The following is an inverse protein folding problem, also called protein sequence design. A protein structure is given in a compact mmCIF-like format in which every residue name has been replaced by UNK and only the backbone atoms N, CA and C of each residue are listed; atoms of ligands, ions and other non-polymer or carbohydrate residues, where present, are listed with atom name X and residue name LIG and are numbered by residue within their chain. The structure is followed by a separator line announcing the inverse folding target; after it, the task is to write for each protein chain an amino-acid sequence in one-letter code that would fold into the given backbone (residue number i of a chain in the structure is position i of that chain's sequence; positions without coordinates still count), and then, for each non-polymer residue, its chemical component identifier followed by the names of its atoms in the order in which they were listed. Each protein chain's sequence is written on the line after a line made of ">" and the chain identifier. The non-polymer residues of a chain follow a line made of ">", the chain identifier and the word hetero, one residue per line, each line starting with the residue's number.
data_IF_485175106816
#
_entry.id   IF_485175106816
#
_cell.length_a   1.000
_cell.length_b   1.000
_cell.length_c   1.000
_cell.angle_alpha   90.00
_cell.angle_beta   90.00
_cell.angle_gamma   90.00
#
_symmetry.space_group_name_H-M   'P 1'
#
loop_
_entity.id
_entity.type
_entity.pdbx_description
1 polymer ?
#
# COMPACT_ATOMS: atom_id res chain seq x y z
N UNK A 1 -17.65 10.32 -12.54
CA UNK A 1 -17.62 9.09 -12.45
C UNK A 1 -17.16 9.34 -11.30
N UNK A 2 -17.19 9.55 -9.93
CA UNK A 2 -16.21 9.46 -8.61
C UNK A 2 -15.70 7.85 -8.77
N UNK A 3 -14.26 7.83 -8.59
CA UNK A 3 -13.89 6.58 -8.90
C UNK A 3 -13.77 5.89 -7.58
N UNK A 4 -13.98 4.50 -7.91
CA UNK A 4 -13.72 3.38 -6.16
C UNK A 4 -12.29 4.03 -5.15
N UNK A 5 -11.33 5.10 -5.80
CA UNK A 5 -10.44 5.35 -5.03
C UNK A 5 -10.37 6.09 -3.84
N UNK A 6 -11.72 7.18 -4.63
CA UNK A 6 -11.81 8.98 -3.80
C UNK A 6 -12.49 8.26 -2.22
N UNK A 7 -13.71 7.30 -2.71
CA UNK A 7 -14.54 6.81 -1.71
C UNK A 7 -13.40 5.66 -0.45
N UNK A 8 -12.41 5.01 -1.16
CA UNK A 8 -11.81 4.56 0.04
C UNK A 8 -10.51 6.29 0.64
N UNK A 9 -10.30 6.90 0.40
CA UNK A 9 -9.98 7.82 0.59
C UNK A 9 -10.60 8.73 1.81
N UNK A 10 -11.65 8.91 1.56
CA UNK A 10 -12.51 9.56 2.62
C UNK A 10 -12.96 8.84 3.57
N UNK A 11 -13.09 7.17 3.67
CA UNK A 11 -13.25 6.56 4.23
C UNK A 11 -12.35 6.40 5.32
N UNK A 12 -10.74 6.51 4.98
CA UNK A 12 -9.12 6.46 5.44
C UNK A 12 -9.50 7.74 6.94
N UNK A 13 -9.81 9.13 5.81
CA UNK A 13 -9.37 10.12 6.67
C UNK A 13 -10.81 9.79 7.97
N UNK A 14 -12.01 9.48 7.63
CA UNK A 14 -12.97 9.24 8.60
C UNK A 14 -12.41 7.96 9.69
N UNK A 15 -11.96 7.59 9.27
CA UNK A 15 -11.07 6.14 10.23
C UNK A 15 -10.01 7.04 11.20
N UNK A 16 -9.32 8.19 10.45
CA UNK A 16 -7.87 8.57 11.42
C UNK A 16 -8.64 9.58 12.08
N UNK A 17 -9.70 10.09 11.83
CA UNK A 17 -10.50 11.12 12.78
C UNK A 17 -10.80 10.40 13.86
N UNK A 18 -11.59 9.21 13.64
CA UNK A 18 -12.29 8.88 14.65
C UNK A 18 -11.37 8.63 15.68
N UNK A 19 -10.01 7.46 15.48
CA UNK A 19 -8.94 6.82 16.13
C UNK A 19 -8.30 7.92 16.76
N UNK A 20 -8.33 9.01 16.43
CA UNK A 20 -7.72 10.39 17.02
C UNK A 20 -8.73 11.09 18.14
N UNK A 21 -9.94 11.28 18.28
CA UNK A 21 -11.09 10.90 19.16
C UNK A 21 -10.71 9.58 20.23
N UNK A 22 -10.31 9.11 19.88
CA UNK A 22 -9.44 7.60 20.84
C UNK A 22 -10.73 6.69 21.02
N UNK A 23 -11.69 6.25 19.69
CA UNK A 23 -12.43 5.58 19.50
C UNK A 23 -11.71 3.93 19.61
N UNK A 24 -12.56 3.06 20.02
CA UNK A 24 -12.52 1.80 19.71
C UNK A 24 -12.63 1.36 18.70
N UNK A 25 -11.90 0.56 17.86
CA UNK A 25 -11.70 -0.35 16.42
C UNK A 25 -13.24 -0.95 16.06
N UNK A 26 -13.57 -1.44 16.80
CA UNK A 26 -15.02 -1.74 16.89
C UNK A 26 -16.07 -1.01 16.98
N UNK A 27 -16.08 0.21 17.46
CA UNK A 27 -17.34 1.24 17.60
C UNK A 27 -17.02 2.30 16.10
N UNK A 28 -16.03 1.84 15.46
CA UNK A 28 -15.66 2.73 14.33
C UNK A 28 -15.99 1.73 13.17
N UNK A 29 -15.80 0.88 13.05
CA UNK A 29 -16.37 -0.44 12.67
C UNK A 29 -18.16 -0.04 12.35
N UNK A 30 -18.59 -0.32 13.46
CA UNK A 30 -20.15 0.06 13.81
C UNK A 30 -20.49 1.24 13.21
N UNK A 31 -19.83 2.41 13.09
CA UNK A 31 -20.07 3.55 12.69
C UNK A 31 -20.06 3.74 11.06
N UNK A 32 -18.97 3.04 10.83
CA UNK A 32 -18.66 2.80 9.31
C UNK A 32 -19.71 2.30 8.79
N UNK A 33 -20.24 1.47 8.86
CA UNK A 33 -21.47 0.28 8.66
C UNK A 33 -22.57 0.84 8.06
N UNK A 34 -22.84 1.98 9.28
CA UNK A 34 -24.26 2.49 9.35
C UNK A 34 -24.27 3.93 8.47
N UNK A 35 -22.51 4.26 8.77
CA UNK A 35 -22.88 5.60 7.14
C UNK A 35 -22.83 5.14 5.49
N UNK A 36 -21.34 4.37 5.43
CA UNK A 36 -21.65 3.64 4.24
C UNK A 36 -21.76 2.53 4.13
N UNK A 37 -22.88 1.59 4.75
CA UNK A 37 -23.46 0.18 4.28
C UNK A 37 -22.62 -0.51 4.05
N UNK A 38 -23.06 -1.08 2.36
CA UNK A 38 -22.20 -2.33 1.65
C UNK A 38 -21.12 -2.02 1.29
N UNK A 39 -20.75 0.05 1.01
CA UNK A 39 -19.64 0.32 0.95
C UNK A 39 -18.63 0.59 1.42
N UNK A 40 -18.74 0.02 3.17
CA UNK A 40 -17.91 0.29 3.97
C UNK A 40 -16.39 -0.89 3.85
N UNK A 41 -15.81 -0.06 4.11
CA UNK A 41 -14.34 -0.89 4.65
C UNK A 41 -14.61 -1.87 5.19
N UNK A 42 -13.81 -3.38 5.01
CA UNK A 42 -13.63 -4.54 5.93
C UNK A 42 -13.53 -4.09 7.53
N UNK A 43 -13.86 -4.57 8.04
CA UNK A 43 -13.36 -4.96 9.75
C UNK A 43 -12.11 -5.45 10.02
N UNK A 44 -11.44 -5.77 9.05
CA UNK A 44 -10.04 -6.18 8.86
C UNK A 44 -9.39 -4.84 8.58
N UNK A 45 -9.51 -4.14 7.62
CA UNK A 45 -9.13 -2.95 6.96
C UNK A 45 -8.96 -1.56 7.94
N UNK A 46 -10.30 -1.82 8.65
CA UNK A 46 -10.38 -1.00 9.63
C UNK A 46 -9.58 -0.86 10.93
N UNK A 47 -9.45 -2.14 11.48
CA UNK A 47 -8.37 -2.32 12.55
C UNK A 47 -7.25 -2.17 12.11
N UNK A 48 -6.49 -2.28 11.24
CA UNK A 48 -5.43 -2.51 10.56
C UNK A 48 -5.01 -0.28 10.25
N UNK A 49 -5.65 0.07 9.89
CA UNK A 49 -5.69 1.46 9.98
C UNK A 49 -5.97 2.22 11.68
N UNK A 50 -6.40 1.79 12.08
CA UNK A 50 -6.66 2.11 13.60
C UNK A 50 -5.38 1.86 14.14
N UNK A 51 -4.74 0.93 14.00
CA UNK A 51 -3.61 1.02 14.64
C UNK A 51 -2.19 1.58 14.04
N UNK A 52 -2.58 1.87 12.80
CA UNK A 52 -1.59 2.71 11.87
C UNK A 52 -1.56 3.82 12.31
N UNK A 53 -2.77 4.62 12.75
CA UNK A 53 -3.00 5.74 13.10
C UNK A 53 -2.29 6.00 14.51
N UNK A 54 -2.62 5.08 15.35
CA UNK A 54 -2.15 5.05 16.88
C UNK A 54 -0.72 5.07 17.15
N UNK A 55 -0.10 5.27 15.66
CA UNK A 55 1.66 4.73 16.16
C UNK A 55 1.92 3.10 16.60
N UNK A 56 1.02 2.48 16.52
CA UNK A 56 1.53 1.03 16.76
C UNK A 56 2.23 0.44 16.33
N UNK A 57 1.97 1.16 14.72
CA UNK A 57 2.96 0.15 13.69
C UNK A 57 3.89 1.56 13.09
N UNK A 58 5.11 1.87 13.45
CA UNK A 58 5.84 2.78 13.30
C UNK A 58 6.76 2.67 11.48
N UNK A 59 5.82 2.18 11.14
CA UNK A 59 5.67 2.08 9.60
C UNK A 59 4.84 3.29 8.40
N UNK A 60 3.40 3.59 8.74
CA UNK A 60 2.20 3.37 7.82
C UNK A 60 1.72 5.09 8.23
N UNK A 61 2.33 6.05 8.99
CA UNK A 61 1.80 7.14 8.95
C UNK A 61 1.61 7.99 8.09
N UNK A 62 1.21 7.80 6.11
CA UNK A 62 1.04 8.76 5.26
C UNK A 62 -0.49 8.13 4.56
N UNK A 63 -1.26 8.99 4.77
CA UNK A 63 -2.12 9.05 4.10
C UNK A 63 -2.17 8.72 2.38
N UNK A 64 -1.17 8.88 2.01
CA UNK A 64 -0.60 8.58 0.68
C UNK A 64 -0.17 7.22 0.54
N UNK A 65 -0.44 6.37 -0.66
CA UNK A 65 0.17 5.23 -0.71
C UNK A 65 1.42 5.31 -1.25
N UNK A 66 2.37 4.70 -0.55
CA UNK A 66 3.93 5.00 -0.79
C UNK A 66 3.90 4.14 -2.38
N UNK A 67 4.40 4.84 -2.72
CA UNK A 67 5.29 3.60 -3.73
C UNK A 67 5.58 2.18 -3.97
N UNK A 68 4.56 1.13 -4.47
CA UNK A 68 4.80 -0.25 -3.48
C UNK A 68 6.46 -0.19 -4.08
N UNK A 69 6.50 -1.37 -2.92
CA UNK A 69 8.61 -1.95 -3.41
C UNK A 69 8.25 -2.70 -4.38
N UNK A 70 7.99 -2.51 -5.89
CA UNK A 70 8.12 -3.71 -6.99
C UNK A 70 9.23 -4.41 -6.44
N UNK A 71 9.34 -5.40 -7.49
CA UNK A 71 10.98 -6.06 -7.88
C UNK A 71 11.90 -4.96 -7.55
N UNK A 72 13.02 -5.39 -6.65
CA UNK A 72 13.87 -4.45 -6.63
C UNK A 72 15.07 -4.28 -8.15
N UNK A 73 15.21 -3.26 -8.71
CA UNK A 73 16.03 -3.38 -9.93
C UNK A 73 17.02 -3.20 -9.51
N UNK A 74 17.53 -3.56 -8.88
CA UNK A 74 19.06 -4.15 -8.49
C UNK A 74 19.64 -4.35 -9.53
N UNK A 75 19.25 -5.58 -10.29
CA UNK A 75 19.08 -6.21 -12.04
C UNK A 75 19.23 -5.24 -12.48
N UNK A 76 19.07 -3.89 -12.75
CA UNK A 76 18.82 -3.01 -14.02
C UNK A 76 20.30 -2.27 -13.54
N UNK A 77 20.97 -2.53 -13.33
CA UNK A 77 22.03 -1.64 -12.94
C UNK A 77 23.47 -2.08 -14.25
N UNK A 78 23.80 -1.08 -14.51
CA UNK A 78 24.82 -1.11 -16.05
C UNK A 78 25.90 -1.99 -15.82
N UNK A 79 26.66 -2.36 -14.66
CA UNK A 79 27.63 -3.32 -14.35
C UNK A 79 26.60 -4.65 -14.85
N UNK A 80 25.42 -4.84 -14.17
CA UNK A 80 25.13 -6.45 -14.34
C UNK A 80 24.34 -6.41 -15.54
N UNK A 81 23.85 -5.64 -16.29
CA UNK A 81 23.45 -5.57 -18.35
C UNK A 81 25.01 -5.94 -18.69
N UNK A 82 25.88 -5.07 -18.21
CA UNK A 82 27.31 -5.41 -19.15
C UNK A 82 27.45 -6.95 -19.03
N UNK A 83 27.91 -7.39 -17.63
CA UNK A 83 28.51 -8.61 -16.85
C UNK A 83 27.31 -9.51 -18.20
N UNK A 84 25.72 -9.60 -18.53
CA UNK A 84 25.35 -10.40 -19.06
C UNK A 84 25.28 -10.57 -20.34
N UNK A 85 25.71 -9.50 -21.13
CA UNK A 85 26.29 -8.66 -22.57
C UNK A 85 27.17 -10.10 -22.66
N UNK A 86 28.69 -9.28 -21.86
CA UNK A 86 29.46 -10.52 -21.75
C UNK A 86 29.23 -11.57 -21.61
N UNK A 87 28.68 -12.14 -21.02
CA UNK A 87 29.12 -13.80 -20.90
C UNK A 87 27.92 -14.12 -22.22
N UNK A 88 26.97 -13.75 -22.20
CA UNK A 88 26.15 -13.75 -23.90
C UNK A 88 26.96 -14.00 -24.96
N UNK A 89 27.71 -13.02 -25.40
CA UNK A 89 28.94 -12.70 -26.60
C UNK A 89 30.22 -13.74 -26.42
N UNK A 90 30.63 -14.41 -25.13
CA UNK A 90 31.65 -15.27 -25.13
C UNK A 90 31.12 -16.95 -25.53
N UNK A 91 29.78 -16.91 -25.05
CA UNK A 91 29.00 -18.08 -25.36
C UNK A 91 28.71 -18.39 -26.95
N UNK A 92 28.62 -17.20 -27.90
CA UNK A 92 28.07 -17.21 -28.94
C UNK A 92 28.69 -18.40 -29.79
N UNK A 93 28.26 -19.10 -30.22
CA UNK A 93 28.19 -20.66 -31.00
C UNK A 93 28.15 -20.24 -32.39
N UNK A 94 27.97 -19.50 -33.04
CA UNK A 94 27.65 -18.80 -34.44
C UNK A 94 28.74 -17.64 -34.45
N UNK A 95 29.62 -17.74 -35.21
CA UNK A 95 30.57 -17.09 -35.51
C UNK A 95 30.04 -16.18 -36.90
N UNK A 96 29.99 -14.94 -37.10
CA UNK A 96 29.64 -14.54 -38.21
C UNK A 96 31.24 -14.30 -38.97
#
# INVERSE_FOLDING_TARGET
>A
MATSNDLLIKQRSAIEFLAAEGCSAANINARMKRVYGEMCISDCAVRKWVRIFKGEDPRETILRDRKRSGRLLSALDTAHREKVDCMTRANRRVKQ
#
